data_IF_353574614056
#
_entry.id   IF_353574614056
#
_cell.length_a   1.000
_cell.length_b   1.000
_cell.length_c   1.000
_cell.angle_alpha   90.00
_cell.angle_beta   90.00
_cell.angle_gamma   90.00
#
_symmetry.space_group_name_H-M   'P 1'
#
loop_
_entity.id
_entity.type
_entity.pdbx_description
1 polymer ?
#
# COMPACT_ATOMS: atom_id res chain seq x y z
N UNK A 1 -6.00 11.99 19.84
CA UNK A 1 -5.88 13.59 18.89
C UNK A 1 -6.79 13.01 17.90
N UNK A 2 -7.60 14.25 17.30
CA UNK A 2 -7.95 13.73 16.29
C UNK A 2 -6.85 13.69 14.77
N UNK A 3 -6.96 13.29 13.79
CA UNK A 3 -6.09 13.14 12.78
C UNK A 3 -6.34 13.50 11.31
N UNK A 4 -6.12 13.75 10.22
CA UNK A 4 -6.68 14.17 8.76
C UNK A 4 -7.49 13.75 8.91
N UNK A 5 -7.72 12.33 9.13
CA UNK A 5 -9.22 11.27 8.45
C UNK A 5 -10.35 11.59 9.22
N UNK A 6 -10.15 11.92 10.61
CA UNK A 6 -10.77 12.35 11.52
C UNK A 6 -11.62 13.87 10.84
N UNK A 7 -10.57 14.35 10.49
CA UNK A 7 -11.28 16.00 9.87
C UNK A 7 -11.53 15.50 8.48
N UNK A 8 -11.55 14.36 7.84
CA UNK A 8 -12.08 14.18 6.77
C UNK A 8 -13.89 14.14 6.58
N UNK A 9 -13.62 13.09 7.97
CA UNK A 9 -15.40 12.81 8.33
C UNK A 9 -15.72 13.29 9.01
N UNK A 10 -15.41 14.29 9.79
CA UNK A 10 -16.10 15.73 10.25
C UNK A 10 -16.94 16.44 9.24
N UNK A 11 -16.81 16.66 8.25
CA UNK A 11 -17.38 17.24 6.98
C UNK A 11 -18.64 16.33 6.84
N UNK A 12 -19.26 15.35 7.54
CA UNK A 12 -19.95 14.75 7.00
C UNK A 12 -20.85 15.13 8.13
N UNK A 13 -21.19 15.18 9.27
CA UNK A 13 -22.21 15.54 10.43
C UNK A 13 -23.56 14.49 10.40
N UNK A 14 -23.79 13.90 9.28
CA UNK A 14 -24.89 13.24 9.64
C UNK A 14 -24.20 11.39 9.56
N UNK A 15 -23.65 11.32 9.27
CA UNK A 15 -22.23 10.08 8.94
C UNK A 15 -21.82 9.97 10.08
N UNK A 16 -22.46 9.00 11.01
CA UNK A 16 -21.62 8.66 12.30
C UNK A 16 -20.62 7.59 12.74
N UNK A 17 -19.40 8.04 11.85
CA UNK A 17 -18.12 7.74 11.80
C UNK A 17 -17.87 6.97 12.91
N UNK A 18 -17.02 5.55 12.99
CA UNK A 18 -16.45 4.62 13.91
C UNK A 18 -15.25 5.03 13.27
N UNK A 19 -14.24 5.37 14.67
CA UNK A 19 -13.07 5.44 14.40
C UNK A 19 -12.59 4.35 14.86
N UNK A 20 -13.09 3.29 15.34
CA UNK A 20 -12.39 2.00 15.68
C UNK A 20 -12.53 0.94 14.61
N UNK A 21 -13.17 1.44 13.91
CA UNK A 21 -12.96 0.34 12.24
C UNK A 21 -12.23 1.05 11.14
N UNK A 22 -12.33 0.66 10.41
CA UNK A 22 -10.84 0.86 9.39
C UNK A 22 -11.53 1.68 8.17
N UNK A 23 -10.39 2.95 8.07
CA UNK A 23 -11.17 3.45 7.76
C UNK A 23 -11.44 4.22 5.76
N UNK A 24 -10.59 2.89 4.93
CA UNK A 24 -11.48 2.83 3.86
C UNK A 24 -13.31 1.85 3.68
N UNK A 25 -13.07 1.36 4.87
CA UNK A 25 -14.74 0.44 4.59
C UNK A 25 -15.30 1.41 5.66
N UNK A 26 -14.99 2.24 6.35
CA UNK A 26 -15.93 3.87 6.58
C UNK A 26 -16.00 4.80 5.74
N UNK A 27 -15.17 4.84 4.72
CA UNK A 27 -15.75 5.67 3.50
C UNK A 27 -16.42 4.93 2.71
N UNK A 28 -16.36 3.55 2.57
CA UNK A 28 -17.49 3.17 1.78
C UNK A 28 -19.24 2.88 2.15
N UNK A 29 -18.88 2.51 3.43
CA UNK A 29 -20.06 2.63 4.50
C UNK A 29 -20.73 4.04 4.34
N UNK A 30 -19.87 5.29 4.59
CA UNK A 30 -20.20 6.65 3.94
C UNK A 30 -21.10 6.64 2.84
N UNK A 31 -20.20 6.62 1.79
CA UNK A 31 -21.00 6.13 0.34
C UNK A 31 -22.28 5.00 0.08
N UNK A 32 -22.47 4.08 0.93
CA UNK A 32 -23.11 3.24 1.31
C UNK A 32 -24.58 4.17 2.05
N UNK A 33 -24.96 5.47 2.36
CA UNK A 33 -25.31 5.80 3.73
C UNK A 33 -26.05 6.58 2.92
N UNK A 34 -25.40 7.97 2.12
CA UNK A 34 -25.57 8.42 0.40
C UNK A 34 -25.92 8.23 -0.31
N UNK A 35 -26.38 6.93 -0.78
CA UNK A 35 -26.92 6.42 -1.80
C UNK A 35 -26.01 6.81 -3.23
N UNK A 36 -24.40 7.01 -2.54
CA UNK A 36 -23.56 7.44 -4.07
C UNK A 36 -22.75 5.85 -4.65
N UNK A 37 -24.01 5.17 -4.96
CA UNK A 37 -23.93 3.97 -6.10
C UNK A 37 -23.30 4.23 -6.94
N UNK A 38 -23.23 2.92 -7.94
CA UNK A 38 -22.68 3.35 -9.07
C UNK A 38 -23.79 3.60 -10.09
N UNK A 39 -23.92 4.53 -11.05
CA UNK A 39 -25.55 4.16 -12.07
C UNK A 39 -25.48 3.43 -12.84
N UNK A 40 -26.29 3.33 -13.51
CA UNK A 40 -26.46 2.21 -15.04
C UNK A 40 -25.43 2.46 -15.70
N UNK A 41 -24.83 3.73 -16.25
CA UNK A 41 -23.99 4.40 -16.96
C UNK A 41 -22.53 3.54 -16.61
N UNK A 42 -22.27 2.80 -15.29
CA UNK A 42 -21.19 2.70 -14.86
C UNK A 42 -20.33 3.86 -14.52
N UNK A 43 -20.91 4.80 -13.77
CA UNK A 43 -20.48 6.11 -13.32
C UNK A 43 -20.73 6.26 -12.21
N UNK A 44 -19.73 6.56 -11.37
CA UNK A 44 -20.24 7.38 -10.09
C UNK A 44 -20.58 8.98 -9.91
N UNK A 45 -21.46 8.89 -8.69
CA UNK A 45 -21.84 10.31 -8.83
C UNK A 45 -20.82 11.43 -8.31
N UNK A 46 -20.76 12.65 -8.74
CA UNK A 46 -19.92 13.33 -9.00
C UNK A 46 -19.31 13.86 -7.24
N UNK A 47 -20.27 13.59 -6.08
CA UNK A 47 -20.38 14.06 -4.75
C UNK A 47 -19.13 13.13 -4.61
N UNK A 48 -19.31 11.21 -4.88
CA UNK A 48 -18.28 10.45 -4.28
C UNK A 48 -16.84 10.46 -5.11
N UNK A 49 -16.81 11.02 -6.32
CA UNK A 49 -15.69 11.39 -6.78
C UNK A 49 -14.75 12.10 -5.84
N UNK A 50 -15.34 13.49 -5.85
CA UNK A 50 -15.06 14.50 -4.68
C UNK A 50 -14.34 14.17 -3.19
N UNK A 51 -15.48 13.11 -2.52
CA UNK A 51 -15.63 12.73 -1.30
C UNK A 51 -14.19 11.74 -1.35
N UNK A 52 -14.24 11.06 -2.49
CA UNK A 52 -12.84 10.03 -2.80
C UNK A 52 -12.03 10.77 -2.78
N UNK A 53 -11.80 11.81 -3.16
CA UNK A 53 -10.27 12.70 -3.83
C UNK A 53 -10.14 13.13 -2.68
N UNK A 54 -10.59 13.92 -1.73
CA UNK A 54 -10.69 14.39 -0.57
C UNK A 54 -9.88 13.44 0.50
N UNK A 55 -10.64 11.92 0.68
CA UNK A 55 -10.38 10.78 1.48
C UNK A 55 -8.81 10.67 1.08
N UNK A 56 -8.78 10.53 -0.18
CA UNK A 56 -7.11 9.65 -0.02
C UNK A 56 -6.08 10.60 -0.14
N UNK A 57 -6.45 11.86 -0.31
CA UNK A 57 -5.37 13.10 0.82
C UNK A 57 -5.44 13.12 1.95
N UNK A 58 -6.25 12.56 2.65
CA UNK A 58 -6.36 12.74 3.74
C UNK A 58 -5.48 11.74 4.68
N UNK A 59 -5.24 10.11 3.98
CA UNK A 59 -4.74 9.25 4.07
C UNK A 59 -3.75 8.94 4.05
N UNK A 60 -3.16 9.78 2.58
CA UNK A 60 -1.59 9.64 2.24
C UNK A 60 -0.35 10.66 3.02
N UNK A 61 -1.77 12.08 4.21
CA UNK A 61 -1.04 13.29 4.64
C UNK A 61 -0.77 12.30 5.87
N UNK A 62 -1.69 11.30 6.20
CA UNK A 62 -1.59 10.75 7.79
C UNK A 62 -0.73 9.92 7.75
N UNK A 63 -0.45 9.25 6.38
CA UNK A 63 0.90 7.88 6.83
C UNK A 63 2.19 8.67 6.66
N UNK A 64 2.07 9.65 5.89
CA UNK A 64 3.28 10.44 6.05
C UNK A 64 3.80 11.07 7.24
N UNK A 65 3.51 11.55 8.10
CA UNK A 65 3.13 12.27 9.51
C UNK A 65 3.25 11.21 10.38
N UNK A 66 3.03 9.75 9.93
CA UNK A 66 3.46 8.99 11.14
C UNK A 66 4.11 7.83 11.00
N UNK A 67 4.92 7.49 9.21
CA UNK A 67 5.71 6.77 9.40
C UNK A 67 7.03 7.99 8.38
N UNK A 68 6.88 9.09 8.14
CA UNK A 68 7.71 10.03 7.72
C UNK A 68 7.59 9.64 5.79
N UNK A 69 8.29 11.25 5.25
CA UNK A 69 8.39 11.31 3.65
C UNK A 69 9.47 10.82 3.08
N UNK A 70 10.74 10.28 3.93
CA UNK A 70 12.18 10.64 3.59
C UNK A 70 12.08 8.72 3.20
N UNK A 71 12.65 8.84 2.25
CA UNK A 71 12.88 6.82 1.99
C UNK A 71 14.49 6.62 2.62
N UNK A 72 15.41 7.78 2.71
CA UNK A 72 16.94 7.69 3.39
C UNK A 72 16.77 8.02 4.96
N UNK A 73 15.48 8.14 5.30
CA UNK A 73 15.59 7.90 7.17
C UNK A 73 15.54 6.59 7.90
N UNK A 74 16.65 6.46 8.46
CA UNK A 74 16.54 5.39 9.17
C UNK A 74 15.85 5.09 10.02
N UNK A 75 15.46 6.61 10.77
CA UNK A 75 14.80 6.06 11.69
C UNK A 75 12.91 5.41 11.68
N UNK A 76 12.67 6.15 10.37
CA UNK A 76 11.22 5.81 9.63
C UNK A 76 11.44 4.29 9.46
N UNK A 77 12.34 3.68 8.49
CA UNK A 77 12.30 2.61 8.13
C UNK A 77 12.57 1.62 9.47
N UNK A 78 12.75 1.92 10.53
CA UNK A 78 13.27 0.93 11.70
C UNK A 78 12.10 1.11 12.46
N UNK A 79 11.59 1.90 12.62
CA UNK A 79 9.96 2.57 13.26
C UNK A 79 8.98 1.20 12.36
N UNK A 80 9.13 1.39 11.05
CA UNK A 80 8.20 0.50 10.63
C UNK A 80 8.57 -1.50 10.91
N UNK A 81 10.20 -1.80 10.74
CA UNK A 81 10.33 -2.68 11.14
C UNK A 81 9.95 -3.36 12.37
N UNK A 82 10.18 -2.47 13.69
CA UNK A 82 9.39 -2.21 14.94
C UNK A 82 7.92 -2.69 14.67
N UNK A 83 6.90 -1.69 13.79
CA UNK A 83 6.08 -1.97 14.21
C UNK A 83 5.06 -3.58 13.51
N UNK A 84 6.37 -3.84 12.58
CA UNK A 84 6.35 -5.64 12.19
C UNK A 84 7.04 -6.50 12.82
N UNK A 85 6.80 -6.01 13.45
CA UNK A 85 8.08 -7.53 14.70
C UNK A 85 9.06 -8.29 14.40
N UNK A 86 10.30 -7.49 13.32
CA UNK A 86 10.94 -8.09 12.81
C UNK A 86 12.07 -8.72 13.25
N UNK A 87 11.93 -9.72 13.34
CA UNK A 87 13.40 -11.01 13.81
C UNK A 87 14.15 -11.82 13.82
N UNK A 88 15.74 -11.53 13.23
CA UNK A 88 16.73 -10.36 13.59
C UNK A 88 16.02 -9.08 13.12
N UNK A 89 16.14 -7.84 14.08
CA UNK A 89 15.96 -6.67 13.26
C UNK A 89 17.25 -6.27 12.35
N UNK A 90 16.52 -6.09 10.78
CA UNK A 90 17.63 -5.81 9.77
C UNK A 90 18.66 -4.43 9.82
N UNK A 91 19.93 -4.65 9.69
CA UNK A 91 20.51 -3.27 9.82
C UNK A 91 20.61 -2.77 8.93
N UNK A 92 20.66 -0.61 9.01
CA UNK A 92 20.67 -0.60 7.79
C UNK A 92 19.37 0.07 7.04
N UNK A 93 19.81 1.13 6.23
CA UNK A 93 18.45 1.44 5.47
C UNK A 93 17.78 0.64 4.31
N UNK A 94 19.12 0.07 3.89
CA UNK A 94 18.86 -0.64 2.41
C UNK A 94 18.30 -2.38 3.03
N UNK A 95 18.80 -2.70 3.58
CA UNK A 95 18.43 -3.75 4.78
C UNK A 95 16.86 -3.61 4.68
N UNK A 96 16.92 -2.63 6.09
CA UNK A 96 15.12 -2.37 6.56
C UNK A 96 14.63 -2.22 5.30
N UNK A 97 14.58 -1.52 4.38
CA UNK A 97 13.31 -1.41 3.13
C UNK A 97 13.11 -2.50 2.42
N UNK A 98 14.37 -3.06 2.27
CA UNK A 98 14.19 -4.56 1.33
C UNK A 98 13.37 -5.82 2.24
N UNK A 99 13.29 -5.86 3.54
CA UNK A 99 12.93 -6.62 4.31
C UNK A 99 11.60 -6.18 4.45
N UNK A 100 11.12 -4.98 4.66
CA UNK A 100 9.79 -3.93 4.95
C UNK A 100 8.78 -4.29 3.33
N UNK A 101 9.84 -4.40 1.81
CA UNK A 101 8.99 -4.20 0.24
C UNK A 101 9.08 -6.13 0.28
N UNK A 102 9.26 -6.59 0.97
CA UNK A 102 9.26 -8.39 0.88
C UNK A 102 7.92 -8.60 1.94
N UNK A 103 7.71 -7.95 2.40
CA UNK A 103 6.84 -8.63 3.68
C UNK A 103 5.32 -7.43 2.57
N UNK A 104 4.51 -8.62 2.37
CA UNK A 104 3.43 -7.92 1.99
C UNK A 104 2.52 -7.44 2.68
N UNK A 105 2.23 -6.14 2.89
CA UNK A 105 1.32 -5.35 4.17
C UNK A 105 0.64 -4.57 3.80
N UNK A 106 -0.71 -4.17 3.81
CA UNK A 106 -1.48 -3.50 3.43
C UNK A 106 -1.28 -2.06 4.21
N UNK A 107 -1.47 -1.44 3.32
CA UNK A 107 -0.63 0.62 3.94
C UNK A 107 -1.86 0.91 4.80
N UNK A 108 -3.55 0.76 4.62
CA UNK A 108 -4.33 0.78 5.70
C UNK A 108 -4.46 0.57 6.62
N UNK A 109 -3.72 -0.81 6.77
CA UNK A 109 -3.85 -1.39 7.91
C UNK A 109 -2.30 -1.00 8.85
N UNK A 110 -2.03 -0.80 8.17
CA UNK A 110 -0.20 0.36 8.73
C UNK A 110 -0.68 1.53 9.59
N UNK A 111 -1.60 2.02 9.02
CA UNK A 111 -2.44 3.25 9.19
C UNK A 111 -3.28 2.85 10.68
N UNK A 112 -4.16 2.05 10.68
CA UNK A 112 -5.02 1.34 11.39
C UNK A 112 -4.63 0.84 12.42
N UNK A 113 -3.45 -0.09 12.59
CA UNK A 113 -3.00 -0.09 13.59
C UNK A 113 -2.12 0.49 14.44
N UNK A 114 -1.48 2.00 13.67
CA UNK A 114 -0.67 2.80 14.29
C UNK A 114 -1.87 3.67 15.26
N UNK A 115 -2.88 3.80 14.64
CA UNK A 115 -4.16 4.39 15.38
C UNK A 115 -4.97 4.00 16.65
N UNK A 116 -4.82 2.15 16.41
CA UNK A 116 -5.16 1.30 17.58
C UNK A 116 -4.91 0.35 18.82
N UNK A 117 -3.26 0.44 18.28
CA UNK A 117 -2.11 -0.67 18.71
C UNK A 117 -2.61 -1.91 18.34
N UNK A 118 -3.28 -2.09 17.12
CA UNK A 118 -3.30 -3.71 16.91
C UNK A 118 -2.29 -4.21 15.94
N UNK A 119 -2.32 -5.53 16.10
CA UNK A 119 -1.52 -6.35 15.18
C UNK A 119 -1.76 -5.99 13.60
N UNK A 120 -0.68 -5.73 12.92
CA UNK A 120 -0.92 -6.14 11.66
C UNK A 120 -0.51 -7.58 10.78
N UNK A 121 -1.51 -7.95 9.86
CA UNK A 121 -1.84 -9.05 8.96
C UNK A 121 -0.65 -8.94 7.82
N UNK A 122 0.35 -9.86 8.49
CA UNK A 122 1.44 -9.52 7.34
C UNK A 122 0.98 -11.04 6.20
N UNK A 123 1.36 -10.79 5.17
CA UNK A 123 1.07 -11.67 3.68
C UNK A 123 2.28 -12.24 3.45
N UNK A 124 2.28 -13.40 2.79
CA UNK A 124 3.75 -14.26 2.18
C UNK A 124 3.93 -13.53 1.03
N UNK A 125 2.65 -13.51 -0.09
CA UNK A 125 2.70 -13.22 -1.31
C UNK A 125 1.80 -12.01 -1.78
N UNK A 126 1.90 -11.05 -2.84
CA UNK A 126 1.48 -10.36 -3.39
C UNK A 126 -0.18 -10.55 -3.51
N UNK A 127 0.12 -12.03 -4.00
CA UNK A 127 -1.87 -12.50 -4.16
C UNK A 127 -2.97 -12.54 -2.74
N UNK A 128 -1.82 -13.03 -1.89
CA UNK A 128 -2.93 -13.55 -0.68
C UNK A 128 -3.03 -11.68 -0.06
N UNK A 129 -2.35 -10.94 -0.27
CA UNK A 129 -2.43 -9.04 -0.05
C UNK A 129 -3.55 -8.82 -0.78
N UNK A 130 -3.65 -9.00 -2.04
CA UNK A 130 -4.36 -8.30 -3.39
C UNK A 130 -6.03 -9.28 -2.91
N UNK A 131 -5.92 -10.65 -3.08
CA UNK A 131 -7.44 -10.98 -1.88
C UNK A 131 -7.92 -10.58 -0.99
N UNK A 132 -7.08 -10.36 0.18
CA UNK A 132 -6.98 -9.70 1.77
C UNK A 132 -7.97 -8.51 0.91
N UNK A 133 -7.07 -7.77 0.52
CA UNK A 133 -7.42 -6.08 0.43
C UNK A 133 -8.38 -5.94 -0.61
N UNK A 134 -8.86 -6.66 -1.38
CA UNK A 134 -10.39 -6.83 -2.07
C UNK A 134 -11.78 -7.55 -1.21
N UNK A 135 -11.43 -8.42 -0.74
CA UNK A 135 -12.17 -9.07 0.53
C UNK A 135 -12.57 -8.29 1.40
N UNK A 136 -11.56 -7.18 2.18
CA UNK A 136 -11.79 -6.44 3.01
C UNK A 136 -12.48 -4.96 2.54
N UNK A 137 -12.28 -4.47 1.68
CA UNK A 137 -12.28 -3.82 0.70
C UNK A 137 -11.24 -2.55 1.52
N UNK A 138 -10.09 -2.70 1.83
CA UNK A 138 -9.36 -1.87 2.51
C UNK A 138 -8.18 -1.62 1.20
N UNK A 139 -8.73 -0.70 0.56
CA UNK A 139 -7.93 0.16 -0.54
C UNK A 139 -7.08 1.51 0.25
N UNK A 140 -5.57 0.98 -0.21
CA UNK A 140 -5.02 2.50 0.17
C UNK A 140 -4.91 3.31 -1.10
N UNK A 141 -4.49 4.37 -1.29
CA UNK A 141 -4.63 5.76 -2.56
C UNK A 141 -3.84 4.89 -3.31
N UNK A 142 -3.02 4.89 -4.47
CA UNK A 142 -2.09 4.82 -5.46
C UNK A 142 -1.19 6.06 -6.14
N UNK A 143 -2.39 7.13 -5.59
CA UNK A 143 -1.64 8.61 -6.42
C UNK A 143 -0.44 8.98 -5.95
N UNK A 144 0.42 8.65 -7.48
CA UNK A 144 2.27 9.47 -7.66
C UNK A 144 2.23 10.48 -6.98
N UNK A 145 1.25 11.82 -6.73
CA UNK A 145 1.23 12.88 -7.25
C UNK A 145 1.58 13.18 -5.45
N UNK A 146 1.35 12.61 -4.33
CA UNK A 146 1.26 12.61 -2.96
C UNK A 146 2.47 11.46 -2.93
N UNK A 147 2.88 10.71 -3.17
CA UNK A 147 3.68 9.71 -2.84
C UNK A 147 5.33 9.78 -2.91
N UNK A 148 5.39 11.02 -1.99
CA UNK A 148 7.07 11.42 -1.93
C UNK A 148 7.80 10.13 -1.43
N UNK A 149 8.82 10.12 -1.41
CA UNK A 149 10.09 9.11 -1.14
C UNK A 149 9.58 7.69 -0.43
N UNK A 150 9.44 7.48 1.10
CA UNK A 150 9.14 6.53 1.85
C UNK A 150 7.69 5.74 1.55
N UNK A 151 6.61 6.24 0.75
CA UNK A 151 5.69 5.78 0.80
C UNK A 151 5.42 4.97 -0.98
N UNK A 152 6.10 5.86 -1.90
CA UNK A 152 6.90 5.16 -2.84
C UNK A 152 7.11 3.84 -3.40
N UNK A 153 7.57 3.91 -1.89
CA UNK A 153 8.76 2.08 -1.91
C UNK A 153 7.73 0.95 -1.33
N UNK A 154 6.70 1.42 -0.34
CA UNK A 154 5.73 0.78 0.26
C UNK A 154 4.09 0.19 -1.02
N UNK A 155 3.65 1.59 -1.63
CA UNK A 155 2.82 0.97 -2.41
C UNK A 155 3.02 0.07 -3.41
N UNK A 156 1.79 -0.75 -3.31
CA UNK A 156 1.75 -2.32 -4.07
C UNK A 156 0.74 -1.84 -5.62
N UNK A 157 0.79 -2.61 -6.53
CA UNK A 157 -0.48 -2.40 -7.47
C UNK A 157 -1.37 -3.92 -6.77
N UNK A 158 -2.62 -3.01 -6.33
CA UNK A 158 -3.10 -4.55 -6.16
C UNK A 158 -4.26 -4.80 -7.20
N UNK A 159 -4.37 -3.90 -8.70
CA UNK A 159 -5.05 -3.99 -9.41
C UNK A 159 -3.98 -5.03 -10.81
N UNK A 160 -3.41 -6.05 -10.88
CA UNK A 160 -3.21 -6.41 -11.85
C UNK A 160 -3.75 -7.11 -12.99
N UNK A 161 -3.74 -6.22 -13.92
CA UNK A 161 -3.48 -6.83 -15.47
C UNK A 161 -2.37 -6.16 -16.14
N UNK A 162 -1.05 -6.62 -15.81
CA UNK A 162 -0.18 -6.14 -16.74
C UNK A 162 0.85 -7.13 -17.22
N UNK A 163 0.44 -7.78 -18.30
CA UNK A 163 1.83 -8.83 -18.71
C UNK A 163 2.67 -8.20 -19.54
N UNK A 164 3.58 -7.12 -18.65
CA UNK A 164 4.79 -6.68 -18.76
C UNK A 164 6.26 -8.11 -18.56
N UNK A 165 6.24 -8.57 -19.61
CA UNK A 165 7.48 -9.37 -19.89
C UNK A 165 8.83 -9.05 -19.40
N UNK A 166 8.81 -9.25 -18.25
CA UNK A 166 10.23 -9.01 -17.36
C UNK A 166 11.19 -9.87 -18.29
N UNK A 167 11.65 -8.49 -18.61
CA UNK A 167 13.30 -8.82 -19.38
C UNK A 167 13.69 -10.22 -19.40
N UNK A 168 14.12 -11.54 -20.58
CA UNK A 168 15.11 -12.20 -20.45
C UNK A 168 16.18 -11.57 -20.20
N UNK A 169 16.88 -11.23 -19.08
CA UNK A 169 17.99 -11.34 -19.33
C UNK A 169 19.27 -12.26 -19.32
N UNK A 170 19.76 -12.55 -20.23
CA UNK A 170 21.23 -13.23 -20.15
C UNK A 170 21.26 -14.59 -19.54
N UNK A 171 21.48 -15.71 -20.61
CA UNK A 171 22.36 -16.97 -20.38
C UNK A 171 22.96 -17.06 -20.99
N UNK A 172 24.03 -16.45 -20.21
CA UNK A 172 25.77 -16.81 -20.66
C UNK A 172 26.10 -18.43 -20.76
N UNK A 173 25.93 -18.68 -21.89
CA UNK A 173 26.43 -19.82 -22.33
C UNK A 173 28.02 -19.67 -22.87
N UNK A 174 28.49 -20.31 -21.95
CA UNK A 174 30.07 -20.13 -22.14
C UNK A 174 30.70 -21.28 -23.08
N UNK A 175 31.11 -20.87 -24.17
CA UNK A 175 31.93 -21.79 -25.42
C UNK A 175 33.55 -21.63 -24.96
N UNK A 176 33.63 -22.78 -24.47
CA UNK A 176 35.10 -22.87 -24.15
C UNK A 176 35.55 -23.35 -25.32
N UNK A 177 36.75 -23.25 -25.80
CA UNK A 177 37.00 -23.71 -27.39
C UNK A 177 37.52 -24.75 -27.33
N UNK A 178 37.70 -26.35 -28.15
CA UNK A 178 38.21 -26.83 -28.39
C UNK A 178 38.43 -27.78 -29.43
N UNK A 179 39.64 -27.82 -29.77
CA UNK A 179 40.10 -28.51 -31.36
C UNK A 179 39.71 -29.93 -31.18
N UNK A 180 39.50 -30.65 -32.34
CA UNK A 180 40.09 -31.93 -32.48
C UNK A 180 39.39 -32.55 -33.76
N UNK A 181 40.15 -32.74 -34.56
CA UNK A 181 40.84 -33.39 -35.67
C UNK A 181 40.02 -34.96 -36.71
N UNK A 182 39.94 -34.70 -37.90
CA UNK A 182 39.70 -36.37 -38.66
C UNK A 182 38.61 -35.73 -39.56
N UNK A 183 38.14 -36.24 -41.12
CA UNK A 183 39.30 -37.26 -41.73
C UNK A 183 38.34 -37.78 -42.83
N UNK A 184 38.53 -37.31 -44.01
CA UNK A 184 37.19 -38.26 -44.88
C UNK A 184 37.55 -37.49 -46.25
#
# INVERSE_FOLDING_TARGET
MADHIDHFFAQYPSFSYDRANSSPREFFRMCDQFQWKKRPDNTYPPARKEAWEKFRVAMVVEFNNRFGTDAEDVFSWKGICELLQMNPMPSGVESMRKAVINTHINLADMLDSKRRGEAISTFKTQDELVEYTIHEGRYFPKEDAYAGGLLKYLLREIHNKYEGSRGKRGRLQGKTRGRYAKGG
#
